data_IF_968257083111
#
_entry.id   IF_968257083111
#
_cell.length_a   1.000
_cell.length_b   1.000
_cell.length_c   1.000
_cell.angle_alpha   90.00
_cell.angle_beta   90.00
_cell.angle_gamma   90.00
#
_symmetry.space_group_name_H-M   'P 1'
#
loop_
_entity.id
_entity.type
_entity.pdbx_description
1 polymer ?
#
# COMPACT_ATOMS: atom_id res chain seq x y z
N UNK A 1 -18.22 -6.35 37.25
CA UNK A 1 -18.37 -5.96 35.64
C UNK A 1 -17.03 -6.56 34.86
N UNK A 2 -16.98 -7.16 34.20
CA UNK A 2 -15.92 -8.06 33.72
C UNK A 2 -15.34 -7.43 32.37
N UNK A 3 -13.90 -7.77 32.06
CA UNK A 3 -13.19 -7.19 30.78
C UNK A 3 -13.71 -7.25 29.39
N UNK A 4 -14.69 -7.86 29.02
CA UNK A 4 -15.54 -8.23 28.21
C UNK A 4 -16.55 -7.04 28.01
N UNK A 5 -16.70 -6.51 28.83
CA UNK A 5 -17.68 -5.22 28.65
C UNK A 5 -17.09 -4.43 28.47
N UNK A 6 -15.57 -4.26 28.81
CA UNK A 6 -14.58 -2.78 28.24
C UNK A 6 -14.41 -3.24 26.52
N UNK A 7 -14.36 -4.49 26.33
CA UNK A 7 -13.92 -4.57 24.97
C UNK A 7 -14.99 -4.23 24.07
N UNK A 8 -16.30 -4.88 24.55
CA UNK A 8 -17.57 -4.35 23.59
C UNK A 8 -17.87 -3.36 23.47
N UNK A 9 -17.66 -2.29 25.13
CA UNK A 9 -17.81 -0.54 24.69
C UNK A 9 -17.27 0.11 23.92
N UNK A 10 -15.57 -0.46 23.90
CA UNK A 10 -14.39 0.23 22.90
C UNK A 10 -14.99 -0.05 21.49
N UNK A 11 -15.46 -1.25 21.06
CA UNK A 11 -15.90 -1.30 19.47
C UNK A 11 -16.82 -1.16 19.42
N UNK A 12 -18.13 -0.59 20.26
CA UNK A 12 -19.37 -0.31 19.68
C UNK A 12 -19.13 1.46 20.08
N UNK A 13 -18.24 2.11 20.86
CA UNK A 13 -18.33 3.67 21.16
C UNK A 13 -17.35 4.36 19.58
N UNK A 14 -16.07 3.19 19.31
CA UNK A 14 -15.75 3.79 18.03
C UNK A 14 -16.37 2.95 16.66
N UNK A 15 -16.74 1.99 17.02
CA UNK A 15 -17.66 0.81 15.58
C UNK A 15 -19.00 1.92 14.54
N UNK A 16 -19.70 2.46 15.48
CA UNK A 16 -21.16 3.57 14.85
C UNK A 16 -21.03 4.54 15.45
N UNK A 17 -20.00 5.15 16.26
CA UNK A 17 -19.94 6.18 16.93
C UNK A 17 -20.04 7.64 15.83
N UNK A 18 -21.05 8.24 14.93
CA UNK A 18 -21.01 8.95 14.60
C UNK A 18 -20.31 10.38 14.61
N UNK A 19 -19.22 10.53 13.85
CA UNK A 19 -18.48 11.95 13.52
C UNK A 19 -17.03 12.31 13.82
N UNK A 20 -16.44 10.52 15.07
CA UNK A 20 -15.46 10.62 14.91
C UNK A 20 -13.92 10.65 13.88
N UNK A 21 -15.02 9.28 12.82
CA UNK A 21 -13.91 8.93 11.64
C UNK A 21 -13.77 9.88 10.30
N UNK A 22 -14.67 10.38 10.33
CA UNK A 22 -14.10 11.64 9.30
C UNK A 22 -12.60 12.94 9.93
N UNK A 23 -12.71 12.57 11.42
CA UNK A 23 -11.37 13.48 11.79
C UNK A 23 -10.54 12.90 11.66
N UNK A 24 -10.26 11.45 11.65
CA UNK A 24 -9.21 10.06 11.81
C UNK A 24 -8.38 9.54 10.63
N UNK A 25 -9.91 10.08 9.72
CA UNK A 25 -9.87 9.67 8.51
C UNK A 25 -9.21 8.16 7.77
N UNK A 26 -10.02 7.02 8.98
CA UNK A 26 -9.67 5.56 8.92
C UNK A 26 -11.06 5.36 7.37
N UNK A 27 -10.57 4.20 6.96
CA UNK A 27 -11.41 3.53 5.95
C UNK A 27 -12.76 2.85 6.16
N UNK A 28 -14.11 3.07 6.07
CA UNK A 28 -15.51 2.41 6.16
C UNK A 28 -15.18 1.01 6.36
N UNK A 29 -14.13 0.14 5.75
CA UNK A 29 -14.22 -1.16 5.86
C UNK A 29 -13.36 -1.44 7.08
N UNK A 30 -12.14 -0.87 7.59
CA UNK A 30 -11.65 -1.24 8.84
C UNK A 30 -12.52 -1.38 9.92
N UNK A 31 -13.42 -0.28 10.35
CA UNK A 31 -14.81 -0.62 10.95
C UNK A 31 -15.39 -1.57 11.26
N UNK A 32 -16.40 -2.39 9.82
CA UNK A 32 -16.29 -3.42 9.94
C UNK A 32 -15.40 -4.61 10.26
N UNK A 33 -14.42 -4.92 10.07
CA UNK A 33 -13.03 -5.91 10.55
C UNK A 33 -13.29 -5.53 12.35
N UNK A 34 -12.77 -4.25 12.65
CA UNK A 34 -12.99 -4.40 14.28
C UNK A 34 -13.96 -4.67 15.14
N UNK A 35 -15.11 -4.61 14.29
CA UNK A 35 -17.07 -4.58 14.80
C UNK A 35 -17.17 -6.26 14.86
N UNK A 36 -16.53 -7.26 13.81
CA UNK A 36 -16.70 -8.16 13.84
C UNK A 36 -15.74 -8.88 15.03
N UNK A 37 -14.47 -8.37 15.46
CA UNK A 37 -13.18 -8.71 16.43
C UNK A 37 -13.67 -8.65 17.53
N UNK A 38 -13.94 -6.96 17.68
CA UNK A 38 -14.26 -6.92 18.99
C UNK A 38 -15.90 -7.03 19.46
N UNK A 39 -16.64 -7.72 18.93
CA UNK A 39 -18.09 -7.96 19.11
C UNK A 39 -17.72 -9.42 19.41
N UNK A 40 -16.87 -9.98 18.75
CA UNK A 40 -16.28 -11.66 19.23
C UNK A 40 -15.48 -12.18 20.37
N UNK A 41 -14.79 -10.74 20.65
CA UNK A 41 -14.29 -10.89 22.00
C UNK A 41 -14.70 -10.40 22.91
N UNK A 42 -16.13 -10.00 22.82
CA UNK A 42 -17.21 -8.89 23.92
C UNK A 42 -17.74 -10.40 24.15
N UNK A 43 -18.37 -11.34 22.86
CA UNK A 43 -19.29 -11.85 23.42
C UNK A 43 -18.25 -13.31 23.96
N UNK A 44 -17.23 -13.92 23.50
CA UNK A 44 -16.36 -14.81 24.66
C UNK A 44 -16.42 -14.47 25.82
N UNK A 45 -15.87 -12.96 26.00
CA UNK A 45 -15.67 -12.50 27.29
C UNK A 45 -16.51 -12.70 28.26
N UNK A 46 -18.10 -12.61 27.64
CA UNK A 46 -19.07 -13.07 28.63
C UNK A 46 -19.57 -14.56 28.51
N UNK A 47 -19.64 -15.48 27.76
CA UNK A 47 -19.43 -16.78 27.81
C UNK A 47 -18.10 -17.05 28.44
N UNK A 48 -16.87 -16.54 28.54
CA UNK A 48 -15.86 -16.76 29.46
C UNK A 48 -16.45 -16.60 31.43
N UNK A 49 -16.68 -15.40 31.55
CA UNK A 49 -17.21 -15.41 32.48
C UNK A 49 -18.52 -16.35 32.87
N UNK A 50 -19.16 -16.68 31.80
CA UNK A 50 -20.37 -17.38 32.04
C UNK A 50 -19.97 -19.03 32.41
N UNK A 51 -18.30 -19.42 32.03
CA UNK A 51 -17.36 -20.41 32.18
C UNK A 51 -18.12 -21.29 30.55
N UNK A 52 -18.74 -21.14 29.91
CA UNK A 52 -19.55 -21.48 29.38
C UNK A 52 -18.28 -22.27 27.69
N UNK A 53 -18.15 -23.47 27.43
CA UNK A 53 -17.36 -23.83 26.25
C UNK A 53 -17.48 -23.57 25.13
N UNK A 54 -18.62 -22.61 25.23
CA UNK A 54 -19.03 -21.85 24.17
C UNK A 54 -18.26 -21.04 23.48
N UNK A 55 -17.43 -20.64 24.73
CA UNK A 55 -16.41 -19.13 24.25
C UNK A 55 -15.19 -19.53 23.31
N UNK A 56 -14.51 -21.08 23.15
CA UNK A 56 -14.00 -21.20 22.38
C UNK A 56 -14.21 -21.03 20.77
N UNK A 57 -15.12 -21.98 20.30
CA UNK A 57 -15.66 -21.73 19.15
C UNK A 57 -16.51 -20.17 18.43
N UNK A 58 -17.26 -19.60 19.27
CA UNK A 58 -17.11 -17.87 18.99
C UNK A 58 -16.21 -17.58 18.80
N UNK A 59 -14.71 -17.85 19.64
CA UNK A 59 -13.20 -16.88 19.74
C UNK A 59 -12.73 -17.78 18.15
N UNK A 60 -12.76 -18.48 17.75
CA UNK A 60 -12.31 -19.00 16.01
C UNK A 60 -13.08 -18.50 15.53
N UNK A 61 -14.28 -18.68 15.29
CA UNK A 61 -15.38 -18.44 14.21
C UNK A 61 -15.09 -16.83 14.39
N UNK A 62 -15.05 -16.48 15.04
CA UNK A 62 -14.75 -14.85 15.15
C UNK A 62 -13.45 -14.20 14.85
N UNK A 63 -12.20 -14.96 14.92
CA UNK A 63 -11.52 -14.77 14.21
C UNK A 63 -11.07 -14.80 12.82
N UNK A 64 -11.80 -16.03 12.50
CA UNK A 64 -11.54 -16.53 11.11
C UNK A 64 -12.36 -15.13 10.15
N UNK A 65 -13.69 -14.91 10.70
CA UNK A 65 -14.62 -13.61 10.40
C UNK A 65 -13.70 -12.47 10.14
N UNK A 66 -13.46 -12.29 11.15
CA UNK A 66 -12.77 -10.42 11.26
C UNK A 66 -11.70 -10.73 10.03
N UNK A 67 -10.57 -12.01 9.76
CA UNK A 67 -9.43 -12.09 9.43
C UNK A 67 -10.11 -11.85 7.71
N UNK A 68 -10.91 -12.65 7.49
CA UNK A 68 -11.73 -12.85 5.95
C UNK A 68 -12.18 -11.37 5.66
N UNK A 69 -12.95 -10.68 6.43
CA UNK A 69 -13.57 -9.31 6.31
C UNK A 69 -12.36 -8.30 5.86
N UNK A 70 -10.67 -8.62 6.75
CA UNK A 70 -9.90 -7.97 6.58
C UNK A 70 -9.17 -7.99 5.65
N UNK A 71 -8.93 -9.31 4.59
CA UNK A 71 -8.64 -9.78 3.51
C UNK A 71 -9.67 -9.20 2.20
N UNK A 72 -11.08 -9.41 2.10
CA UNK A 72 -11.70 -9.09 1.09
C UNK A 72 -12.36 -7.76 0.83
N UNK A 73 -12.31 -6.79 2.04
CA UNK A 73 -13.34 -5.61 2.04
C UNK A 73 -11.55 -4.44 1.98
N UNK A 74 -10.51 -5.06 1.18
CA UNK A 74 -9.60 -3.76 0.68
C UNK A 74 -8.85 -3.13 1.63
N UNK A 75 -8.75 -2.99 3.10
CA UNK A 75 -7.63 -2.37 4.23
C UNK A 75 -6.18 -3.42 4.15
N UNK A 76 -6.65 -4.73 3.92
CA UNK A 76 -5.70 -5.33 3.59
C UNK A 76 -4.49 -5.04 2.20
N UNK A 77 -3.33 -4.08 2.60
CA UNK A 77 -2.69 -4.29 1.51
C UNK A 77 -1.45 -4.78 2.13
N UNK A 78 -0.88 -6.04 1.27
CA UNK A 78 0.52 -6.71 1.51
C UNK A 78 1.76 -5.69 1.06
N UNK A 79 1.26 -4.55 0.24
CA UNK A 79 2.54 -3.82 -0.31
C UNK A 79 2.46 -2.68 0.73
N UNK A 80 2.08 -2.63 2.29
CA UNK A 80 2.19 -2.03 3.33
C UNK A 80 3.37 -1.17 3.47
N UNK A 81 3.50 -0.29 3.13
CA UNK A 81 4.69 0.80 3.92
C UNK A 81 6.11 1.08 2.49
N UNK A 82 5.43 1.09 1.23
CA UNK A 82 6.39 1.30 0.32
C UNK A 82 6.56 3.10 0.10
N UNK A 83 7.39 3.48 -0.67
CA UNK A 83 8.35 4.92 -0.40
C UNK A 83 7.17 5.57 -1.60
N UNK A 84 6.41 5.08 -2.39
CA UNK A 84 5.47 5.30 -3.69
C UNK A 84 4.67 4.35 -3.86
N UNK A 85 3.63 4.93 -4.70
CA UNK A 85 2.81 3.61 -5.28
C UNK A 85 3.46 2.73 -6.04
N UNK A 86 3.96 1.75 -5.63
CA UNK A 86 4.22 0.87 -7.08
C UNK A 86 3.16 0.78 -8.01
N UNK A 87 2.29 0.16 -8.04
CA UNK A 87 0.72 0.08 -9.10
C UNK A 87 0.54 0.98 -10.43
N UNK A 88 0.49 2.06 -9.17
CA UNK A 88 0.46 3.54 -10.58
C UNK A 88 1.76 3.59 -11.46
N UNK A 89 2.94 3.55 -10.64
CA UNK A 89 4.21 3.96 -11.17
C UNK A 89 4.71 3.41 -11.91
N UNK A 90 4.62 1.11 -11.80
CA UNK A 90 4.59 -0.14 -12.65
C UNK A 90 3.84 0.48 -14.41
N UNK A 91 2.44 0.98 -13.77
CA UNK A 91 1.50 1.07 -14.99
C UNK A 91 2.31 2.17 -15.92
N UNK A 92 2.80 3.24 -15.38
CA UNK A 92 3.37 4.32 -16.18
C UNK A 92 4.50 4.06 -16.69
N UNK A 93 5.30 3.37 -15.71
CA UNK A 93 6.44 2.23 -17.07
C UNK A 93 6.03 1.23 -17.98
N UNK A 94 5.19 0.69 -17.40
CA UNK A 94 4.77 -0.42 -18.36
C UNK A 94 4.33 0.07 -20.17
N UNK A 95 3.34 1.45 -19.96
CA UNK A 95 2.32 1.85 -21.06
C UNK A 95 3.83 3.12 -21.70
N UNK A 96 4.81 3.34 -21.17
CA UNK A 96 5.67 4.75 -21.92
C UNK A 96 7.07 4.06 -21.98
N UNK A 97 7.21 3.15 -21.99
CA UNK A 97 8.67 2.73 -22.27
C UNK A 97 8.60 1.04 -23.25
N UNK A 98 9.39 0.73 -24.21
CA UNK A 98 9.16 -0.36 -25.21
C UNK A 98 8.92 -1.78 -24.30
N UNK A 99 8.78 -2.95 -24.91
CA UNK A 99 8.75 -4.12 -24.16
C UNK A 99 9.93 -4.54 -24.31
N UNK A 100 10.89 -5.31 -22.88
CA UNK A 100 12.06 -5.81 -23.43
C UNK A 100 13.38 -4.82 -22.85
N UNK A 101 13.25 -3.58 -22.43
CA UNK A 101 13.96 -2.99 -22.11
C UNK A 101 14.24 -2.30 -20.83
N UNK A 102 15.29 -2.24 -20.15
CA UNK A 102 15.93 -2.02 -18.73
C UNK A 102 15.58 -0.56 -18.69
N UNK A 103 14.34 -0.39 -17.70
CA UNK A 103 14.63 1.13 -16.94
C UNK A 103 14.86 1.62 -16.10
N UNK A 104 16.06 2.36 -15.93
CA UNK A 104 16.70 3.11 -14.68
C UNK A 104 16.16 3.87 -13.82
N UNK A 105 16.15 3.86 -12.44
CA UNK A 105 15.78 4.65 -11.41
C UNK A 105 17.20 5.55 -10.84
N UNK A 106 16.44 6.96 -10.23
CA UNK A 106 16.95 7.56 -9.44
C UNK A 106 16.95 7.34 -7.54
N UNK A 107 15.62 6.46 -7.72
CA UNK A 107 15.59 6.05 -6.09
C UNK A 107 16.45 4.89 -5.86
N UNK A 108 16.65 5.73 -4.68
CA UNK A 108 18.38 4.46 -3.58
C UNK A 108 17.83 2.80 -3.98
N UNK A 109 16.62 2.70 -3.89
CA UNK A 109 16.22 1.45 -3.51
C UNK A 109 15.44 0.77 -4.85
N UNK A 110 16.08 -0.41 -5.51
CA UNK A 110 15.46 -1.20 -6.39
C UNK A 110 14.33 -2.16 -5.98
N UNK A 111 13.45 -2.00 -6.32
CA UNK A 111 11.88 -2.72 -5.54
C UNK A 111 11.74 -4.17 -6.75
N UNK A 112 11.75 -5.35 -6.52
CA UNK A 112 11.09 -6.50 -7.27
C UNK A 112 9.53 -6.88 -7.95
N UNK A 113 8.85 -5.74 -6.36
CA UNK A 113 7.84 -5.50 -6.97
C UNK A 113 7.36 -4.49 -7.89
N UNK A 114 8.23 -3.68 -8.68
CA UNK A 114 8.21 -2.35 -9.75
C UNK A 114 8.12 -3.49 -10.39
N UNK A 115 9.50 -4.50 -10.48
CA UNK A 115 10.49 -5.12 -11.95
C UNK A 115 8.87 -6.24 -12.40
N UNK A 116 7.80 -6.73 -11.20
CA UNK A 116 6.67 -7.55 -11.49
C UNK A 116 5.64 -7.04 -12.42
N UNK A 117 5.44 -5.74 -11.67
CA UNK A 117 4.11 -5.18 -11.90
C UNK A 117 4.70 -4.30 -13.72
N UNK A 118 5.68 -4.25 -13.38
CA UNK A 118 6.25 -2.82 -14.82
C UNK A 118 5.84 -3.51 -16.14
N UNK A 119 6.62 -5.31 -15.94
CA UNK A 119 6.67 -6.23 -16.75
C UNK A 119 8.13 -5.62 -17.70
N UNK A 120 8.92 -5.06 -17.05
CA UNK A 120 10.25 -4.89 -17.23
C UNK A 120 11.31 -4.57 -15.70
N UNK A 121 12.34 -4.93 -16.55
CA UNK A 121 13.80 -4.54 -14.87
C UNK A 121 13.75 -3.16 -15.06
N UNK A 122 13.50 -2.39 -13.69
CA UNK A 122 13.90 -1.45 -12.85
C UNK A 122 15.38 -1.07 -12.40
N UNK A 123 16.08 -0.98 -12.94
CA UNK A 123 17.09 -0.75 -12.42
C UNK A 123 17.88 0.65 -11.50
N UNK A 124 18.39 0.51 -10.23
CA UNK A 124 19.36 1.81 -9.54
C UNK A 124 20.33 2.50 -10.93
N UNK A 125 20.15 3.83 -10.85
CA UNK A 125 21.05 4.53 -12.05
C UNK A 125 22.56 3.95 -10.81
N UNK A 126 23.42 3.70 -12.09
CA UNK A 126 24.68 3.98 -11.47
C UNK A 126 25.36 4.95 -10.44
N UNK A 127 25.84 4.95 -9.39
CA UNK A 127 26.45 6.36 -8.83
C UNK A 127 27.20 7.16 -9.31
N UNK A 128 28.12 6.49 -10.38
CA UNK A 128 28.97 7.12 -11.04
C UNK A 128 28.40 7.44 -12.53
N UNK A 129 27.42 7.91 -12.80
CA UNK A 129 26.62 8.52 -13.93
C UNK A 129 25.29 9.20 -13.36
N UNK A 130 25.12 10.57 -13.64
CA UNK A 130 24.36 11.90 -13.65
C UNK A 130 23.08 11.07 -14.45
N UNK A 131 22.00 11.53 -14.23
CA UNK A 131 20.98 11.31 -15.01
C UNK A 131 21.21 12.18 -15.85
N UNK A 132 21.20 13.55 -16.17
CA UNK A 132 21.67 14.39 -17.57
C UNK A 132 22.42 13.55 -18.51
N UNK A 133 23.91 12.86 -18.10
CA UNK A 133 24.71 12.26 -19.14
C UNK A 133 23.80 10.79 -19.49
N UNK A 134 23.40 10.38 -18.32
CA UNK A 134 22.67 8.92 -18.67
C UNK A 134 21.59 9.01 -20.02
N UNK A 135 20.69 10.25 -19.80
CA UNK A 135 19.74 10.81 -21.03
C UNK A 135 20.30 10.78 -21.79
N UNK A 136 21.56 11.48 -21.96
CA UNK A 136 22.36 12.21 -23.30
C UNK A 136 23.14 10.97 -24.09
N UNK A 137 23.70 10.13 -23.30
CA UNK A 137 24.49 9.15 -23.44
C UNK A 137 24.27 7.66 -23.70
N UNK A 138 22.35 7.33 -23.41
CA UNK A 138 22.36 6.06 -23.49
C UNK A 138 21.65 5.82 -24.88
N UNK A 139 21.08 4.74 -25.67
CA UNK A 139 20.78 4.47 -27.22
C UNK A 139 19.10 4.58 -26.97
N UNK A 140 18.26 4.51 -25.53
CA UNK A 140 17.08 3.89 -25.05
C UNK A 140 16.96 4.52 -23.42
N UNK A 141 16.97 5.98 -23.86
CA UNK A 141 17.26 5.99 -22.23
C UNK A 141 15.97 6.35 -21.03
N UNK A 142 15.57 5.62 -20.79
CA UNK A 142 14.28 5.82 -19.96
C UNK A 142 14.46 5.86 -18.41
N UNK A 143 14.28 6.89 -18.11
CA UNK A 143 14.82 7.02 -16.51
C UNK A 143 13.56 7.53 -15.75
N UNK A 144 13.10 7.09 -14.43
CA UNK A 144 12.39 6.84 -13.50
C UNK A 144 12.77 8.06 -12.58
N UNK A 145 11.68 8.89 -12.55
CA UNK A 145 12.70 10.00 -11.47
C UNK A 145 11.23 10.54 -10.50
N UNK A 146 11.39 11.11 -9.12
CA UNK A 146 10.64 11.89 -8.32
C UNK A 146 10.26 12.97 -9.13
N UNK A 147 9.25 13.50 -9.13
CA UNK A 147 8.94 15.34 -9.29
C UNK A 147 9.96 16.29 -8.49
N UNK A 148 10.73 15.98 -7.61
CA UNK A 148 11.14 17.16 -7.07
C UNK A 148 12.72 17.03 -8.04
N UNK A 149 13.18 16.03 -8.91
CA UNK A 149 14.21 16.05 -9.73
C UNK A 149 14.24 16.43 -10.83
N UNK A 150 12.51 16.36 -11.26
CA UNK A 150 12.07 16.63 -12.86
C UNK A 150 12.51 17.99 -13.38
N UNK A 151 12.99 18.94 -12.08
CA UNK A 151 13.29 20.61 -12.73
C UNK A 151 14.51 20.90 -13.00
N UNK A 152 15.28 19.36 -12.68
CA UNK A 152 16.70 19.63 -11.83
C UNK A 152 17.11 18.96 -13.31
N UNK A 153 16.57 17.77 -13.74
CA UNK A 153 17.29 16.78 -14.67
C UNK A 153 17.00 17.50 -16.57
N UNK A 154 17.95 17.46 -17.28
CA UNK A 154 17.57 18.24 -18.76
C UNK A 154 16.99 16.57 -19.67
N UNK A 155 15.89 16.39 -19.27
CA UNK A 155 15.24 15.42 -20.12
C UNK A 155 13.57 15.56 -20.70
N UNK A 156 13.01 15.23 -21.32
CA UNK A 156 11.54 15.20 -21.97
C UNK A 156 10.76 14.17 -20.97
N UNK A 157 9.80 14.87 -20.45
CA UNK A 157 9.11 14.40 -19.39
C UNK A 157 7.24 13.71 -20.67
N UNK A 158 7.96 12.12 -20.39
CA UNK A 158 6.84 11.24 -21.30
C UNK A 158 5.40 11.31 -20.56
N UNK A 159 5.60 11.10 -19.28
CA UNK A 159 4.19 10.95 -18.58
C UNK A 159 4.53 10.83 -17.19
N UNK A 160 3.43 11.66 -16.82
CA UNK A 160 4.01 11.89 -14.64
C UNK A 160 2.43 10.81 -14.02
N UNK A 161 2.76 10.21 -13.02
CA UNK A 161 1.71 9.87 -12.41
C UNK A 161 2.35 10.00 -10.35
N UNK A 162 1.36 10.24 -9.95
CA UNK A 162 1.48 10.20 -8.32
C UNK A 162 3.19 10.71 -7.96
N UNK A 163 3.00 11.47 -8.14
CA UNK A 163 4.51 12.53 -7.92
C UNK A 163 6.12 11.61 -8.94
N UNK A 164 5.49 10.70 -9.43
CA UNK A 164 6.63 10.19 -10.46
C UNK A 164 6.50 10.68 -11.47
N UNK A 165 7.59 10.55 -12.63
CA UNK A 165 7.38 10.84 -14.13
C UNK A 165 8.54 9.69 -14.40
N UNK A 166 8.77 9.83 -16.19
CA UNK A 166 9.15 9.29 -16.93
C UNK A 166 10.06 10.05 -17.83
N UNK A 167 11.54 10.55 -17.70
CA UNK A 167 11.83 11.20 -18.70
C UNK A 167 12.87 10.32 -19.79
N UNK A 168 12.79 11.02 -20.87
CA UNK A 168 13.70 10.35 -21.80
C UNK A 168 14.61 11.20 -22.60
N UNK A 169 15.04 10.70 -23.53
CA UNK A 169 15.96 12.14 -24.24
C UNK A 169 15.75 12.96 -24.47
N UNK A 170 16.00 14.26 -24.79
CA UNK A 170 15.13 15.37 -25.73
C UNK A 170 15.45 15.65 -26.94
N UNK A 171 15.09 15.16 -27.45
CA UNK A 171 14.49 16.26 -29.43
C UNK A 171 15.38 17.28 -29.46
#
# INVERSE_FOLDING_TARGET
MGIGTIAFAGSVLIGPGISGYRILGVDSSVSWVLLALGGSFGVAGILATARDRMMIPVLMWGMYVSLGLLVTLGPWVWELGEDYPVKPVAELVRRHTPTGIAVYTTHPVTRPSLDFYADRRVRRLEENKTPDLYLKSDPQPYLLVHDYEMKTIEGKVLAQVKGWAIMTRRD
#
